data_IF_840659005982
#
_entry.id   IF_840659005982
#
_cell.length_a   1.000
_cell.length_b   1.000
_cell.length_c   1.000
_cell.angle_alpha   90.00
_cell.angle_beta   90.00
_cell.angle_gamma   90.00
#
_symmetry.space_group_name_H-M   'P 1'
#
loop_
_entity.id
_entity.type
_entity.pdbx_description
1 polymer ?
#
# COMPACT_ATOMS: atom_id res chain seq x y z
N UNK A 1 22.17 -5.54 19.73
CA UNK A 1 21.38 -5.53 18.17
C UNK A 1 20.31 -6.06 18.65
N UNK A 2 18.96 -5.75 18.46
CA UNK A 2 17.69 -6.34 18.27
C UNK A 2 17.48 -7.34 17.00
N UNK A 3 17.43 -8.83 17.51
CA UNK A 3 17.55 -9.54 15.99
C UNK A 3 16.15 -9.30 15.57
N UNK A 4 16.42 -8.79 14.51
CA UNK A 4 15.10 -8.00 13.21
C UNK A 4 14.77 -9.02 13.07
N UNK A 5 13.36 -9.94 13.15
CA UNK A 5 13.21 -11.51 12.83
C UNK A 5 13.19 -11.04 11.36
N UNK A 6 13.57 -11.80 10.40
CA UNK A 6 14.08 -11.67 9.00
C UNK A 6 12.49 -12.23 8.62
N UNK A 7 12.45 -11.36 7.68
CA UNK A 7 10.75 -11.45 6.75
C UNK A 7 10.98 -12.85 5.76
N UNK A 8 10.51 -14.04 6.08
CA UNK A 8 10.65 -14.72 5.20
C UNK A 8 10.02 -15.06 3.95
N UNK A 9 11.11 -15.30 2.44
CA UNK A 9 10.48 -15.25 1.40
C UNK A 9 8.71 -15.73 1.24
N UNK A 10 8.13 -17.29 1.92
CA UNK A 10 7.14 -17.38 2.11
C UNK A 10 6.08 -16.45 2.11
N UNK A 11 5.93 -15.68 3.22
CA UNK A 11 5.22 -14.72 3.64
C UNK A 11 5.22 -13.51 2.97
N UNK A 12 6.32 -12.61 2.43
CA UNK A 12 6.62 -11.78 1.37
C UNK A 12 6.12 -12.03 0.07
N UNK A 13 5.56 -13.06 -0.44
CA UNK A 13 5.32 -13.69 -1.74
C UNK A 13 3.26 -13.91 -1.04
N UNK A 14 3.35 -14.19 -0.21
CA UNK A 14 1.78 -14.26 0.36
C UNK A 14 1.29 -13.02 0.50
N UNK A 15 1.92 -12.25 1.14
CA UNK A 15 1.51 -10.49 1.02
C UNK A 15 1.35 -10.19 -0.08
N UNK A 16 2.43 -10.16 -0.94
CA UNK A 16 2.46 -10.08 -2.49
C UNK A 16 1.15 -10.15 -3.24
N UNK A 17 0.56 -11.80 -3.00
CA UNK A 17 -0.17 -12.20 -3.76
C UNK A 17 -1.86 -11.32 -3.30
N UNK A 18 -1.71 -11.66 -1.65
CA UNK A 18 -3.09 -11.50 -1.51
C UNK A 18 -3.21 -9.26 -2.02
N UNK A 19 -2.39 -8.84 -1.39
CA UNK A 19 -2.45 -7.19 -1.81
C UNK A 19 -2.74 -7.38 -3.33
N UNK A 20 -2.55 -7.71 -4.48
CA UNK A 20 -2.88 -7.57 -6.02
C UNK A 20 -3.93 -8.79 -5.76
N UNK A 21 -4.51 -9.43 -4.73
CA UNK A 21 -5.88 -10.20 -5.20
C UNK A 21 -6.88 -9.51 -4.28
N UNK A 22 -6.41 -8.93 -3.39
CA UNK A 22 -7.70 -7.46 -2.73
C UNK A 22 -7.80 -6.45 -4.15
N UNK A 23 -6.54 -5.65 -4.36
CA UNK A 23 -6.77 -5.00 -5.17
C UNK A 23 -7.77 -5.17 -6.81
N UNK A 24 -7.53 -6.57 -7.78
CA UNK A 24 -7.93 -6.83 -8.30
C UNK A 24 -9.62 -6.79 -8.31
N UNK A 25 -9.38 -7.55 -7.16
CA UNK A 25 -11.01 -7.48 -6.19
C UNK A 25 -11.93 -6.17 -6.64
N UNK A 26 -11.13 -4.81 -5.63
CA UNK A 26 -11.65 -3.99 -5.50
C UNK A 26 -12.44 -3.32 -6.62
N UNK A 27 -10.91 -2.93 -7.74
CA UNK A 27 -11.15 -2.67 -8.92
C UNK A 27 -12.03 -3.30 -10.09
N UNK A 28 -12.56 -4.52 -9.61
CA UNK A 28 -13.73 -5.13 -10.31
C UNK A 28 -15.09 -4.87 -10.07
N UNK A 29 -15.04 -4.62 -8.65
CA UNK A 29 -16.94 -4.58 -8.21
C UNK A 29 -16.74 -2.66 -7.80
N UNK A 30 -15.54 -1.91 -7.93
CA UNK A 30 -15.78 -0.25 -7.92
C UNK A 30 -17.69 0.24 -8.38
N UNK A 31 -17.49 -0.49 -10.10
CA UNK A 31 -18.77 -0.15 -10.91
C UNK A 31 -20.04 -0.25 -9.89
N UNK A 32 -20.27 -1.18 -8.74
CA UNK A 32 -21.30 -1.46 -7.85
C UNK A 32 -21.68 -0.50 -6.70
N UNK A 33 -20.30 0.31 -7.11
CA UNK A 33 -20.33 1.68 -5.73
C UNK A 33 -22.16 1.91 -5.98
N UNK A 34 -22.52 2.49 -4.72
CA UNK A 34 -23.95 3.69 -4.86
C UNK A 34 -24.07 4.90 -5.19
N UNK A 35 -22.12 5.35 -5.69
CA UNK A 35 -21.95 6.82 -5.97
C UNK A 35 -20.50 6.91 -6.35
N UNK A 36 -20.24 7.78 -7.48
CA UNK A 36 -18.97 7.49 -7.68
C UNK A 36 -17.86 8.19 -6.57
N UNK A 37 -18.50 8.77 -5.46
CA UNK A 37 -17.13 9.30 -4.34
C UNK A 37 -16.86 7.64 -3.67
N UNK A 38 -17.78 6.90 -3.67
CA UNK A 38 -17.27 5.90 -2.66
C UNK A 38 -16.97 4.59 -3.64
N UNK A 39 -17.24 4.98 -5.03
CA UNK A 39 -16.19 3.86 -5.81
C UNK A 39 -15.17 4.33 -6.29
N UNK A 40 -14.48 5.46 -6.70
CA UNK A 40 -13.54 6.36 -6.14
C UNK A 40 -12.79 5.93 -5.06
N UNK A 41 -13.26 6.11 -4.20
CA UNK A 41 -12.73 5.16 -2.79
C UNK A 41 -11.90 4.06 -2.59
N UNK A 42 -13.05 3.09 -3.22
CA UNK A 42 -12.50 1.49 -3.35
C UNK A 42 -11.80 1.49 -4.10
N UNK A 43 -11.20 2.28 -5.40
CA UNK A 43 -10.26 2.15 -6.45
C UNK A 43 -9.03 2.37 -5.90
N UNK A 44 -8.69 3.81 -4.68
CA UNK A 44 -7.92 4.13 -3.74
C UNK A 44 -7.56 3.16 -2.77
N UNK A 45 -7.88 2.39 -2.06
CA UNK A 45 -8.12 1.37 -1.44
C UNK A 45 -6.70 0.20 -2.20
N UNK A 46 -7.44 -0.36 -3.46
CA UNK A 46 -6.86 -1.00 -4.01
C UNK A 46 -5.40 -0.92 -4.54
N UNK A 47 -5.36 0.54 -4.97
CA UNK A 47 -4.12 0.92 -4.86
C UNK A 47 -3.06 1.12 -3.77
N UNK A 48 -3.70 1.44 -2.50
CA UNK A 48 -2.46 0.96 -1.20
C UNK A 48 -2.75 -0.51 -0.94
N UNK A 49 -3.60 -1.75 -1.56
CA UNK A 49 -3.31 -2.89 -1.26
C UNK A 49 -2.26 -3.55 -2.50
N UNK A 50 -1.99 -3.43 -3.44
CA UNK A 50 -1.32 -3.37 -4.61
C UNK A 50 0.00 -2.81 -4.51
N UNK A 51 0.57 -1.72 -3.78
CA UNK A 51 1.62 -0.72 -3.27
C UNK A 51 2.04 -1.34 -2.23
N UNK A 52 1.35 -1.94 -1.06
CA UNK A 52 1.99 -2.69 -0.08
C UNK A 52 2.43 -4.02 -0.68
N UNK A 53 1.51 -4.78 -1.48
CA UNK A 53 2.44 -6.43 -1.99
C UNK A 53 2.76 -6.26 -2.99
N UNK A 54 3.22 -4.94 -3.74
CA UNK A 54 4.49 -5.19 -4.35
C UNK A 54 6.13 -4.59 -3.80
N UNK A 55 5.51 -3.88 -2.74
CA UNK A 55 6.69 -3.64 -1.67
C UNK A 55 7.33 -4.59 -1.02
N UNK A 56 6.36 -5.82 -0.14
CA UNK A 56 6.24 -6.75 0.47
C UNK A 56 7.77 -8.04 0.22
N UNK A 57 7.58 -8.34 -0.99
CA UNK A 57 9.12 -8.89 -1.43
C UNK A 57 10.36 -8.26 -1.45
N UNK A 58 10.50 -6.91 -1.60
CA UNK A 58 11.64 -5.85 -1.58
C UNK A 58 12.25 -5.34 0.07
N UNK A 59 11.56 -6.38 1.39
CA UNK A 59 11.43 -5.45 2.48
C UNK A 59 12.11 -6.77 3.29
N UNK A 60 13.25 -6.60 3.96
CA UNK A 60 14.24 -7.45 4.43
C UNK A 60 13.92 -7.72 5.99
N UNK A 61 12.93 -6.78 7.10
CA UNK A 61 12.43 -6.77 7.99
C UNK A 61 10.85 -6.96 7.99
N UNK A 62 10.54 -8.21 9.07
CA UNK A 62 9.07 -7.82 9.29
C UNK A 62 8.52 -6.56 9.98
N UNK A 63 9.72 -5.72 10.59
CA UNK A 63 9.39 -4.42 10.86
C UNK A 63 8.81 -3.55 9.67
N UNK A 64 9.36 -3.91 8.96
CA UNK A 64 9.56 -2.78 7.81
C UNK A 64 7.90 -3.41 6.92
N UNK A 65 7.88 -4.45 6.95
CA UNK A 65 6.32 -5.05 6.54
C UNK A 65 5.47 -4.76 7.00
N UNK A 66 5.26 -4.22 8.40
CA UNK A 66 4.26 -3.72 9.65
C UNK A 66 4.28 -2.51 9.39
N UNK A 67 5.22 -1.66 9.10
CA UNK A 67 4.89 -0.52 8.83
C UNK A 67 4.61 0.27 7.78
N UNK A 68 5.05 -0.61 6.91
CA UNK A 68 4.06 -0.76 5.11
C UNK A 68 2.66 -1.05 5.17
N UNK A 69 1.88 -2.21 5.76
CA UNK A 69 0.90 -2.29 6.28
C UNK A 69 0.20 -0.87 7.20
N UNK A 70 0.49 -0.76 8.19
CA UNK A 70 0.29 0.81 9.01
C UNK A 70 -0.07 1.72 8.36
N UNK A 71 0.99 1.74 7.44
CA UNK A 71 1.27 3.06 6.26
C UNK A 71 -0.30 3.09 5.12
N UNK A 72 -0.43 1.99 5.01
CA UNK A 72 -1.22 1.69 4.14
C UNK A 72 -2.83 1.83 5.06
N UNK A 73 -3.10 1.76 5.98
CA UNK A 73 -4.22 1.78 6.45
C UNK A 73 -4.22 3.54 7.50
N UNK A 74 -3.46 3.89 6.99
CA UNK A 74 -3.05 5.33 7.54
C UNK A 74 -3.94 6.49 6.33
N UNK A 75 -3.33 5.23 5.17
CA UNK A 75 -3.41 6.20 4.00
C UNK A 75 -5.39 5.97 3.94
N UNK A 76 -5.49 4.47 3.97
CA UNK A 76 -7.22 4.42 3.39
C UNK A 76 -7.45 5.38 4.54
N UNK A 77 -7.41 5.84 6.02
CA UNK A 77 -7.91 6.74 6.44
C UNK A 77 -7.89 8.39 5.89
N UNK A 78 -6.88 8.69 5.21
CA UNK A 78 -6.07 9.93 4.60
C UNK A 78 -7.20 10.01 3.43
N UNK A 79 -7.61 8.56 2.53
CA UNK A 79 -8.06 8.66 1.51
C UNK A 79 -9.88 8.69 1.78
N UNK A 80 -10.15 8.15 3.16
CA UNK A 80 -11.90 8.52 3.30
C UNK A 80 -11.69 10.04 3.47
N UNK A 81 -10.87 10.64 4.32
CA UNK A 81 -11.24 11.83 4.53
C UNK A 81 -10.75 12.88 3.56
N UNK A 82 -10.12 12.01 2.19
CA UNK A 82 -10.26 13.24 1.04
C UNK A 82 -11.02 13.59 0.43
N UNK A 83 -12.04 12.47 0.12
CA UNK A 83 -13.14 11.59 -0.56
C UNK A 83 -14.46 12.49 -0.23
N UNK A 84 -14.57 12.34 1.58
CA UNK A 84 -15.60 12.59 2.16
C UNK A 84 -15.92 13.90 2.75
N UNK A 85 -14.56 14.73 2.42
CA UNK A 85 -14.31 16.19 3.00
C UNK A 85 -14.08 16.82 1.69
N UNK A 86 -14.56 16.59 0.95
CA UNK A 86 -13.85 17.35 -0.81
C UNK A 86 -13.01 18.03 -0.54
N UNK A 87 -11.67 17.06 -0.50
CA UNK A 87 -10.20 17.42 -0.52
C UNK A 87 -9.56 16.81 -1.87
N UNK A 88 -9.44 16.78 -3.08
CA UNK A 88 -9.48 16.37 -4.35
C UNK A 88 -8.01 16.30 -4.43
N UNK A 89 -7.35 17.35 -4.17
CA UNK A 89 -5.73 17.35 -3.98
C UNK A 89 -5.13 16.78 -3.37
N UNK A 90 -5.66 16.21 -1.93
CA UNK A 90 -5.20 14.99 -1.09
C UNK A 90 -5.20 13.73 -1.32
N UNK A 91 -6.36 13.45 -2.63
CA UNK A 91 -6.84 12.37 -3.03
C UNK A 91 -5.19 12.01 -4.11
N UNK A 92 -5.45 12.68 -5.01
CA UNK A 92 -4.12 12.68 -5.67
C UNK A 92 -2.74 12.86 -5.54
N UNK A 93 -2.41 13.32 -4.70
CA UNK A 93 -1.30 13.53 -3.38
C UNK A 93 -0.91 11.92 -3.25
N UNK A 94 -2.31 11.02 -2.76
CA UNK A 94 -1.47 9.81 -2.42
C UNK A 94 -2.18 8.93 -3.20
N UNK A 95 -2.46 9.24 -4.60
CA UNK A 95 -2.15 8.52 -5.58
C UNK A 95 -1.48 8.16 -6.28
N UNK A 96 -0.47 9.58 -5.81
CA UNK A 96 0.78 8.98 -6.25
C UNK A 96 1.99 8.76 -5.31
N UNK A 97 2.10 8.91 -4.63
CA UNK A 97 2.30 8.82 -3.07
C UNK A 97 2.43 7.30 -2.71
N UNK A 98 1.78 6.74 -2.59
CA UNK A 98 1.79 5.60 -2.10
C UNK A 98 2.45 4.42 -3.81
N UNK A 99 2.14 4.62 -4.95
CA UNK A 99 2.83 3.59 -6.06
C UNK A 99 4.54 4.42 -5.66
N UNK A 100 4.60 5.67 -5.60
CA UNK A 100 6.12 6.00 -5.04
C UNK A 100 7.25 5.55 -4.73
N UNK A 101 6.37 5.36 -3.22
CA UNK A 101 7.04 4.48 -2.51
C UNK A 101 6.87 2.87 -2.29
N UNK A 102 5.95 2.66 -3.10
CA UNK A 102 6.18 1.28 -2.65
C UNK A 102 7.29 1.15 -4.24
N UNK A 103 7.43 1.50 -4.94
CA UNK A 103 8.59 1.39 -6.17
C UNK A 103 10.15 1.94 -5.61
N UNK A 104 9.92 2.82 -4.56
CA UNK A 104 11.20 3.05 -3.80
C UNK A 104 11.57 1.95 -3.47
N UNK A 105 11.35 0.98 -2.57
CA UNK A 105 11.46 -0.22 -1.56
C UNK A 105 12.46 -1.18 -2.51
N UNK A 106 12.04 -1.55 -3.70
CA UNK A 106 12.97 -1.98 -4.50
C UNK A 106 14.48 -1.31 -4.69
N UNK A 107 14.59 0.31 -5.10
CA UNK A 107 15.40 0.86 -5.58
C UNK A 107 16.48 0.98 -4.11
N UNK A 108 16.06 1.43 -2.62
CA UNK A 108 16.18 1.58 -1.39
C UNK A 108 16.78 0.41 -1.32
N UNK A 109 16.66 -0.64 -1.70
CA UNK A 109 17.14 -1.91 -1.69
C UNK A 109 18.42 -2.28 -2.18
N UNK A 110 17.76 -1.90 -3.45
CA UNK A 110 19.67 -1.65 -4.48
C UNK A 110 20.67 -1.18 -3.93
N UNK A 111 20.49 0.04 -3.25
CA UNK A 111 21.27 0.99 -3.24
C UNK A 111 22.04 1.20 -1.30
N UNK A 112 21.75 0.24 -0.81
CA UNK A 112 22.00 -0.38 0.43
C UNK A 112 21.24 0.53 1.68
N UNK A 113 20.04 1.01 1.15
CA UNK A 113 19.82 2.74 2.18
C UNK A 113 18.39 1.95 2.83
N UNK A 114 18.87 1.84 4.19
CA UNK A 114 17.24 1.58 5.06
C UNK A 114 16.48 2.41 5.33
N UNK A 115 15.39 2.36 4.74
CA UNK A 115 14.04 3.71 4.76
C UNK A 115 13.21 3.47 6.33
N UNK A 116 13.16 1.84 6.52
CA UNK A 116 12.83 1.44 7.52
C UNK A 116 13.03 0.49 8.49
N UNK A 117 14.38 1.06 9.02
CA UNK A 117 15.53 0.58 9.79
C UNK A 117 14.81 0.57 11.21
#
# INVERSE_FOLDING_TARGET
>A
MPVSRELTKPLAGLVFVLGWAIGITLWSVAHLAPDATTGGFIVDIGILAVSVGFAAPFLDTRKGLVAAVILALVGIALFAAGHYLGAPVIVYLLRLLAPFLALMTPVYRLLGFRVFA
#
